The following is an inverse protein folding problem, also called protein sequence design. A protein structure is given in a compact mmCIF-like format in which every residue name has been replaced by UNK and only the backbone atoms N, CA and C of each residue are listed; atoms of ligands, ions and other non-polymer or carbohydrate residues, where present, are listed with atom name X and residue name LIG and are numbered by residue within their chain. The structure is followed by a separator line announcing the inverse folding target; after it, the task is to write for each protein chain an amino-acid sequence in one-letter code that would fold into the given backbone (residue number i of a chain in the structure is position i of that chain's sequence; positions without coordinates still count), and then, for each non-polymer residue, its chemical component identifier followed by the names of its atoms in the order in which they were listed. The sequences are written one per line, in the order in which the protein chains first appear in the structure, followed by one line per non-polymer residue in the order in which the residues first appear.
data_IF_570140745810
#
_entry.id   IF_570140745810
#
_cell.length_a   1.000
_cell.length_b   1.000
_cell.length_c   1.000
_cell.angle_alpha   90.00
_cell.angle_beta   90.00
_cell.angle_gamma   90.00
#
_symmetry.space_group_name_H-M   'P 1'
#
loop_
_entity.id
_entity.type
_entity.pdbx_description
1 polymer ?
#
# COMPACT_ATOMS: atom_id res chain seq x y z
N UNK A 1 17.60 0.41 -4.96
CA UNK A 1 17.38 -1.36 -4.48
C UNK A 1 15.71 -1.46 -5.18
N UNK A 2 14.73 -0.84 -4.72
CA UNK A 2 13.44 -1.20 -4.94
C UNK A 2 12.81 -0.39 -6.11
N UNK A 3 13.43 0.69 -6.50
CA UNK A 3 13.26 2.27 -7.29
C UNK A 3 14.35 1.35 -8.63
N UNK A 4 15.49 0.59 -8.31
CA UNK A 4 16.46 0.54 -9.66
C UNK A 4 15.39 -0.55 -9.96
N UNK A 5 14.85 -1.80 -9.23
CA UNK A 5 14.54 -2.94 -9.41
C UNK A 5 13.05 -2.52 -10.59
N UNK A 6 12.21 -2.05 -10.12
CA UNK A 6 11.03 -1.08 -11.23
C UNK A 6 11.69 -0.84 -12.45
N UNK A 7 12.69 -0.09 -12.23
CA UNK A 7 13.03 0.47 -13.53
C UNK A 7 13.59 -0.39 -14.58
N UNK A 8 15.11 -1.21 -14.24
CA UNK A 8 15.16 -2.55 -14.50
C UNK A 8 14.20 -3.66 -15.72
N UNK A 9 12.93 -3.67 -14.94
CA UNK A 9 12.19 -4.48 -14.80
C UNK A 9 11.18 -3.45 -16.31
N UNK A 10 10.99 -2.19 -15.96
CA UNK A 10 10.37 -1.27 -16.89
C UNK A 10 11.31 -2.01 -18.34
N UNK A 11 12.50 -1.67 -18.37
CA UNK A 11 13.10 -1.82 -19.23
C UNK A 11 13.05 -3.39 -20.43
N UNK A 12 12.81 -4.40 -19.30
CA UNK A 12 12.76 -5.66 -19.83
C UNK A 12 11.49 -5.81 -20.10
N UNK A 13 10.07 -5.14 -19.77
CA UNK A 13 8.96 -5.19 -20.19
C UNK A 13 8.79 -4.62 -21.41
N UNK A 14 9.50 -3.83 -21.78
CA UNK A 14 9.65 -2.83 -23.06
C UNK A 14 10.03 -3.49 -24.14
N UNK A 15 11.36 -4.32 -23.84
CA UNK A 15 12.00 -5.28 -24.69
C UNK A 15 10.90 -6.69 -24.99
N UNK A 16 10.44 -7.17 -23.98
CA UNK A 16 8.95 -8.23 -23.57
C UNK A 16 8.18 -7.76 -24.83
N UNK A 17 8.01 -6.55 -25.09
CA UNK A 17 6.63 -5.65 -25.65
C UNK A 17 5.44 -6.34 -24.65
N UNK A 18 5.62 -6.14 -23.52
CA UNK A 18 4.60 -6.68 -22.65
C UNK A 18 3.63 -4.70 -22.32
N UNK A 19 2.97 -4.99 -22.55
CA UNK A 19 1.73 -3.36 -22.90
C UNK A 19 1.51 -2.94 -21.78
N UNK A 20 1.02 -3.77 -20.71
CA UNK A 20 0.37 -3.76 -19.85
C UNK A 20 1.35 -3.19 -18.67
N UNK A 21 2.49 -4.15 -18.23
CA UNK A 21 3.34 -4.30 -17.74
C UNK A 21 4.45 -2.56 -17.93
N UNK A 22 4.81 -2.53 -18.87
CA UNK A 22 5.00 -1.24 -19.44
C UNK A 22 4.85 -0.01 -18.83
N UNK A 23 3.40 0.25 -18.81
CA UNK A 23 2.40 1.29 -18.45
C UNK A 23 2.10 1.58 -17.50
N UNK A 24 2.48 0.57 -16.42
CA UNK A 24 1.99 0.42 -14.93
C UNK A 24 3.53 1.09 -14.93
N UNK A 25 4.54 0.13 -15.18
CA UNK A 25 5.66 0.64 -14.90
C UNK A 25 6.24 2.03 -14.96
N UNK A 26 5.74 2.24 -16.14
CA UNK A 26 5.88 3.84 -16.76
C UNK A 26 5.25 5.12 -15.65
N UNK A 27 4.07 4.67 -15.23
CA UNK A 27 3.22 5.17 -14.43
C UNK A 27 3.73 5.15 -12.60
N UNK A 28 4.21 4.21 -12.27
CA UNK A 28 5.24 4.04 -11.18
C UNK A 28 5.99 4.86 -11.25
N UNK A 29 7.20 4.35 -11.85
CA UNK A 29 8.58 5.72 -12.19
C UNK A 29 7.92 6.97 -12.25
N UNK A 30 6.64 7.50 -13.36
CA UNK A 30 6.80 9.11 -12.81
C UNK A 30 6.27 9.21 -11.83
N UNK A 31 5.21 8.86 -10.68
CA UNK A 31 4.82 8.96 -9.60
C UNK A 31 6.10 8.74 -8.57
N UNK A 32 7.17 7.94 -8.80
CA UNK A 32 8.32 8.22 -8.24
C UNK A 32 8.89 9.88 -8.27
N UNK A 33 9.22 9.69 -9.65
CA UNK A 33 9.94 11.02 -9.60
C UNK A 33 9.36 12.18 -9.21
N UNK A 34 7.98 12.29 -9.73
CA UNK A 34 7.69 14.01 -9.16
C UNK A 34 7.28 13.64 -7.84
N UNK A 35 7.76 12.38 -6.84
CA UNK A 35 8.02 12.12 -5.24
C UNK A 35 9.27 13.11 -5.17
N UNK A 36 10.28 12.65 -5.71
CA UNK A 36 11.31 12.77 -5.45
C UNK A 36 11.34 14.74 -5.89
N UNK A 37 11.38 15.27 -6.52
CA UNK A 37 11.38 16.67 -7.50
C UNK A 37 10.38 17.57 -6.02
N UNK A 38 9.50 16.98 -5.52
CA UNK A 38 8.71 16.97 -4.10
C UNK A 38 9.44 17.53 -3.06
N UNK A 39 10.30 16.19 -3.10
CA UNK A 39 11.20 16.07 -2.10
C UNK A 39 12.40 17.18 -1.84
N UNK A 40 12.94 16.96 -3.04
CA UNK A 40 14.32 17.53 -3.45
C UNK A 40 15.13 16.69 -2.86
N UNK A 41 15.21 15.61 -3.04
CA UNK A 41 15.72 14.33 -2.90
C UNK A 41 15.62 12.54 -3.11
N UNK A 42 16.27 11.71 -3.54
CA UNK A 42 16.04 10.58 -3.52
C UNK A 42 15.12 9.82 -2.57
N UNK A 43 14.14 8.88 -3.45
CA UNK A 43 13.14 8.26 -2.74
C UNK A 43 13.83 7.39 -2.05
N UNK A 44 13.46 6.52 -0.72
CA UNK A 44 13.84 5.21 0.19
C UNK A 44 12.90 4.79 -0.39
N UNK A 45 13.35 3.19 -0.59
CA UNK A 45 12.77 2.04 -0.55
C UNK A 45 11.09 2.26 0.46
N UNK A 46 11.43 2.76 1.54
CA UNK A 46 9.58 2.79 2.15
C UNK A 46 8.68 3.63 1.54
N UNK A 47 9.55 5.08 1.26
CA UNK A 47 8.84 5.88 0.32
C UNK A 47 8.33 5.08 -0.97
N UNK A 48 9.16 4.74 -1.02
CA UNK A 48 8.79 3.99 -2.57
C UNK A 48 7.44 2.81 -2.87
N UNK A 49 7.46 2.28 -1.34
CA UNK A 49 6.47 1.59 -0.90
C UNK A 49 5.24 1.90 -0.45
N UNK A 50 5.23 3.34 -0.25
CA UNK A 50 4.25 4.14 0.20
C UNK A 50 3.42 4.64 -1.03
N UNK A 51 4.28 4.60 -2.14
CA UNK A 51 3.76 5.44 -3.71
C UNK A 51 3.25 4.36 -4.23
N UNK A 52 3.68 2.98 -4.14
CA UNK A 52 2.98 1.58 -4.53
C UNK A 52 1.67 1.45 -4.08
N UNK A 53 1.50 1.50 -2.24
CA UNK A 53 0.54 1.18 -2.31
C UNK A 53 -0.61 2.44 -2.19
N UNK A 54 -0.84 3.68 -2.40
CA UNK A 54 -0.99 4.70 -2.95
C UNK A 54 -1.88 4.77 -4.40
N UNK A 55 -0.84 3.88 -4.94
CA UNK A 55 -1.24 3.47 -6.40
C UNK A 55 -2.21 2.48 -6.09
N UNK A 56 -2.20 1.52 -5.59
CA UNK A 56 -2.82 0.23 -5.85
C UNK A 56 -4.25 0.71 -5.52
N UNK A 57 -4.65 1.81 -4.06
CA UNK A 57 -5.79 1.99 -3.69
C UNK A 57 -6.36 3.13 -4.52
N UNK A 58 -6.02 3.47 -5.48
CA UNK A 58 -6.41 4.44 -6.35
C UNK A 58 -7.24 3.29 -7.66
N UNK A 59 -6.32 2.31 -7.64
CA UNK A 59 -7.04 1.24 -8.73
C UNK A 59 -8.10 0.15 -8.27
N UNK A 60 -7.71 0.02 -6.73
CA UNK A 60 -9.13 -0.64 -5.97
C UNK A 60 -10.04 0.10 -5.95
N UNK A 61 -10.04 1.18 -6.36
CA UNK A 61 -11.71 2.44 -5.75
C UNK A 61 -11.82 2.65 -7.60
N UNK A 62 -10.77 2.28 -8.74
CA UNK A 62 -11.58 2.56 -10.07
C UNK A 62 -12.23 1.04 -10.39
N UNK A 63 -11.63 0.08 -10.02
CA UNK A 63 -12.55 -1.11 -9.33
C UNK A 63 -13.68 -0.93 -9.16
N UNK A 64 -14.22 -0.89 -7.95
CA UNK A 64 -14.91 -0.45 -7.52
C UNK A 64 -15.98 0.69 -8.16
N UNK A 65 -16.19 1.20 -8.59
CA UNK A 65 -16.37 2.14 -9.65
C UNK A 65 -16.99 1.83 -10.97
N UNK A 66 -16.33 0.82 -11.39
CA UNK A 66 -16.56 0.37 -12.65
C UNK A 66 -17.11 -0.83 -12.46
N UNK A 67 -17.05 -1.95 -11.43
CA UNK A 67 -18.09 -2.92 -11.14
C UNK A 67 -19.64 -2.10 -10.62
N UNK A 68 -19.82 -1.27 -10.16
CA UNK A 68 -20.77 -0.29 -9.96
C UNK A 68 -21.34 0.41 -11.09
N UNK A 69 -20.70 0.71 -12.26
CA UNK A 69 -21.04 1.31 -12.91
C UNK A 69 -21.68 0.35 -14.20
N UNK A 70 -21.09 -1.21 -13.71
CA UNK A 70 -21.73 -2.73 -15.04
C UNK A 70 -20.73 -2.61 -16.02
N UNK A 71 -19.83 -1.82 -15.78
CA UNK A 71 -18.04 -2.20 -16.78
C UNK A 71 -17.13 -2.65 -16.52
N UNK A 72 -17.47 -3.83 -16.16
CA UNK A 72 -16.56 -5.20 -15.84
C UNK A 72 -15.46 -5.51 -17.03
N UNK A 73 -15.42 -4.97 -18.23
CA UNK A 73 -14.20 -5.05 -18.97
C UNK A 73 -13.39 -3.62 -18.67
N UNK A 74 -13.73 -2.28 -18.08
CA UNK A 74 -12.72 -1.53 -17.59
C UNK A 74 -11.96 -2.28 -16.16
N UNK A 75 -13.04 -3.00 -15.45
CA UNK A 75 -13.06 -3.22 -13.87
C UNK A 75 -11.69 -4.34 -14.46
N UNK A 76 -11.47 -5.38 -15.60
CA UNK A 76 -10.39 -6.49 -15.37
C UNK A 76 -9.21 -5.50 -15.97
N UNK A 77 -9.37 -4.46 -17.03
CA UNK A 77 -7.97 -4.04 -16.99
C UNK A 77 -7.55 -3.28 -15.97
N UNK A 78 -8.46 -2.62 -14.70
CA UNK A 78 -7.85 -2.36 -13.52
C UNK A 78 -7.11 -3.32 -12.98
N UNK A 79 -7.50 -4.45 -12.61
CA UNK A 79 -7.30 -5.93 -11.81
C UNK A 79 -5.82 -6.24 -12.32
N UNK A 80 -5.49 -6.21 -13.82
CA UNK A 80 -4.38 -6.97 -14.03
C UNK A 80 -3.69 -5.62 -13.92
N UNK A 81 -3.54 -4.42 -13.80
CA UNK A 81 -2.52 -3.48 -13.80
C UNK A 81 -2.39 -3.70 -11.97
N UNK A 82 -3.61 -3.87 -11.44
CA UNK A 82 -3.44 -4.21 -9.79
C UNK A 82 -2.20 -5.36 -9.58
N UNK A 83 -2.54 -6.58 -10.14
CA UNK A 83 -1.55 -7.70 -10.11
C UNK A 83 -0.42 -7.25 -10.26
N UNK A 84 0.41 -6.33 -11.06
CA UNK A 84 1.15 -6.02 -11.66
C UNK A 84 1.80 -5.00 -10.01
N UNK A 85 0.90 -3.90 -9.65
CA UNK A 85 1.78 -3.32 -8.44
C UNK A 85 1.73 -4.38 -7.36
N UNK A 86 1.13 -5.47 -6.96
CA UNK A 86 1.23 -6.25 -6.04
C UNK A 86 2.88 -6.88 -5.97
N UNK A 87 3.41 -6.97 -6.93
CA UNK A 87 4.59 -7.79 -6.86
C UNK A 87 5.61 -6.86 -6.60
N UNK A 88 5.52 -5.86 -6.41
CA UNK A 88 6.47 -4.95 -5.63
C UNK A 88 5.88 -4.13 -4.80
N UNK A 89 4.68 -3.97 -4.13
CA UNK A 89 3.91 -4.25 -2.86
C UNK A 89 4.74 -4.47 -1.56
N UNK A 90 4.70 -3.73 -0.43
CA UNK A 90 5.43 -4.51 0.35
C UNK A 90 4.31 -5.48 1.37
N UNK A 91 4.64 -6.59 1.83
CA UNK A 91 4.06 -7.68 2.07
C UNK A 91 3.25 -7.19 3.34
N UNK A 92 1.68 -7.01 3.32
CA UNK A 92 1.04 -6.36 4.45
C UNK A 92 0.99 -7.71 5.54
N UNK A 93 0.72 -6.89 6.51
CA UNK A 93 0.14 -7.66 7.86
C UNK A 93 -0.74 -8.13 7.80
N UNK A 94 -0.99 -9.81 8.41
CA UNK A 94 -2.03 -10.36 8.83
C UNK A 94 -2.81 -9.89 10.00
N UNK A 95 -4.38 -9.87 9.89
CA UNK A 95 -4.98 -9.78 10.86
C UNK A 95 -4.29 -10.21 12.88
N UNK A 96 -3.91 -11.34 12.54
CA UNK A 96 -3.07 -12.49 13.27
C UNK A 96 -1.59 -11.53 13.55
N UNK A 97 -0.83 -10.90 13.20
CA UNK A 97 0.48 -10.16 13.12
C UNK A 97 -0.02 -8.63 13.86
N UNK A 98 -1.28 -8.12 13.32
CA UNK A 98 -1.76 -7.13 13.79
C UNK A 98 -2.14 -7.04 14.58
N UNK A 99 -3.04 -7.93 15.91
CA UNK A 99 -3.56 -8.36 17.05
C UNK A 99 -2.24 -8.40 18.12
N UNK A 100 -1.44 -9.42 17.34
CA UNK A 100 0.05 -9.24 18.23
C UNK A 100 0.66 -7.95 18.58
N UNK A 101 0.35 -6.83 17.34
CA UNK A 101 1.17 -5.81 17.52
C UNK A 101 0.46 -5.10 18.47
N UNK A 102 -0.73 -4.48 18.79
CA UNK A 102 -2.26 -4.28 19.11
C UNK A 102 -1.91 -4.39 20.78
N UNK A 103 -1.89 -5.75 20.60
CA UNK A 103 -1.97 -6.53 22.20
C UNK A 103 -0.93 -6.05 22.95
N UNK A 104 0.36 -6.00 22.57
CA UNK A 104 2.06 -5.62 22.47
C UNK A 104 2.20 -4.18 23.22
N UNK A 105 1.14 -3.00 22.22
CA UNK A 105 1.39 -1.52 22.18
C UNK A 105 0.65 -1.27 23.56
N UNK A 106 -0.83 -2.06 24.22
CA UNK A 106 -1.92 -1.71 25.04
C UNK A 106 -1.06 -2.09 26.54
N UNK A 107 -0.56 -3.23 26.55
CA UNK A 107 0.43 -3.29 27.32
C UNK A 107 1.66 -2.80 27.54
N UNK A 108 2.26 -2.59 26.55
CA UNK A 108 4.04 -1.22 26.94
C UNK A 108 3.07 0.13 27.77
N UNK A 109 2.34 0.48 27.35
CA UNK A 109 1.26 1.77 27.33
C UNK A 109 0.55 1.81 28.75
N UNK A 110 0.12 0.25 29.12
CA UNK A 110 -0.80 0.64 30.28
C UNK A 110 -2.63 1.14 29.72
N UNK A 111 -2.63 1.33 28.20
CA UNK A 111 -3.69 1.56 27.83
C UNK A 111 -4.98 0.99 28.19
N UNK A 112 -6.01 2.11 28.63
CA UNK A 112 -7.28 1.60 29.26
C UNK A 112 -8.15 1.92 27.96
N UNK A 113 -9.38 1.68 28.11
CA UNK A 113 -10.34 2.01 26.64
C UNK A 113 -10.49 3.15 26.32
N UNK A 114 -10.14 4.23 27.34
CA UNK A 114 -10.35 5.23 26.86
C UNK A 114 -8.75 6.16 25.82
N UNK A 115 -8.12 5.25 26.03
CA UNK A 115 -6.90 5.45 24.93
C UNK A 115 -6.59 5.34 23.77
N UNK A 116 -7.99 4.99 23.21
CA UNK A 116 -7.91 4.27 21.67
C UNK A 116 -7.47 5.20 20.99
N UNK A 117 -7.46 6.55 20.76
CA UNK A 117 -6.62 7.46 19.96
C UNK A 117 -5.17 7.25 19.92
N UNK A 118 -4.55 7.23 21.48
CA UNK A 118 -3.06 6.72 21.55
C UNK A 118 -2.68 5.38 20.90
N UNK A 119 -3.43 4.70 21.34
CA UNK A 119 -2.80 3.25 21.37
C UNK A 119 -3.08 2.91 19.56
N UNK A 120 -4.18 3.96 18.68
CA UNK A 120 -4.23 4.04 17.18
C UNK A 120 -2.51 4.66 16.85
N UNK A 121 -2.46 5.89 17.10
CA UNK A 121 -1.23 6.45 16.84
C UNK A 121 0.22 5.52 16.86
N UNK A 122 0.17 4.80 18.12
CA UNK A 122 1.35 4.47 18.22
C UNK A 122 1.55 2.62 17.65
N UNK A 123 0.56 1.98 17.10
CA UNK A 123 0.29 0.89 16.04
C UNK A 123 0.54 1.59 14.71
N UNK A 124 -0.22 2.56 14.24
CA UNK A 124 -0.31 2.60 13.55
C UNK A 124 1.18 3.36 12.67
N UNK A 125 2.34 3.92 14.04
CA UNK A 125 3.54 4.06 13.97
C UNK A 125 4.45 2.90 13.67
N UNK A 126 4.15 1.91 14.12
CA UNK A 126 4.64 0.63 13.99
C UNK A 126 5.23 -0.50 13.22
N UNK A 127 3.38 0.05 12.20
CA UNK A 127 3.33 -0.86 10.74
C UNK A 127 3.45 -0.08 10.12
N UNK A 128 4.17 1.19 10.06
CA UNK A 128 4.52 2.12 8.90
C UNK A 128 3.77 1.68 7.87
N UNK A 129 2.68 1.64 7.28
CA UNK A 129 1.71 1.79 6.13
C UNK A 129 1.60 0.34 5.55
N UNK A 130 1.86 -0.76 6.36
CA UNK A 130 1.47 -1.97 6.00
C UNK A 130 0.58 -2.92 6.47
N UNK A 131 -0.23 -2.20 6.75
CA UNK A 131 -1.53 -2.26 7.48
C UNK A 131 -2.63 -1.65 7.38
N UNK A 132 -4.01 -2.15 6.70
CA UNK A 132 -4.69 -1.14 6.84
C UNK A 132 -5.90 -0.94 7.86
N UNK A 133 -5.42 0.79 8.06
CA UNK A 133 -5.94 1.65 9.10
C UNK A 133 -7.46 1.26 9.79
N UNK A 134 -8.53 0.76 8.69
CA UNK A 134 -10.05 0.33 9.16
C UNK A 134 -9.65 -1.07 10.07
N UNK A 135 -8.60 -1.90 9.18
CA UNK A 135 -8.42 -3.41 9.97
C UNK A 135 -8.17 -2.99 11.19
N UNK A 136 -7.12 -2.11 11.42
CA UNK A 136 -6.37 -1.49 12.44
C UNK A 136 -6.74 -1.34 13.56
N UNK A 137 -7.76 -0.03 13.27
CA UNK A 137 -9.31 0.49 14.51
C UNK A 137 -10.12 -0.70 14.87
N UNK A 138 -10.33 -1.61 13.85
CA UNK A 138 -11.23 -3.11 14.47
C UNK A 138 -10.88 -3.24 15.44
N UNK A 139 -9.28 -3.80 15.35
CA UNK A 139 -8.67 -5.07 16.23
C UNK A 139 -8.58 -3.70 17.96
N UNK A 140 -7.97 -3.06 17.17
CA UNK A 140 -8.12 -1.72 18.59
C UNK A 140 -9.13 -1.66 19.21
N UNK A 141 -10.30 -1.49 18.73
CA UNK A 141 -11.67 -1.62 19.34
C UNK A 141 -11.83 -2.76 20.15
N UNK A 142 -11.82 -3.85 19.52
CA UNK A 142 -11.60 -5.36 20.34
C UNK A 142 -11.04 -5.45 21.41
N UNK A 143 -10.14 -5.15 21.15
CA UNK A 143 -8.97 -5.72 22.37
C UNK A 143 -8.77 -4.46 23.52
N UNK A 144 -9.21 -3.63 23.18
CA UNK A 144 -9.57 -2.33 24.30
C UNK A 144 -10.96 -2.92 25.02
N UNK A 145 -11.98 -3.16 24.87
CA UNK A 145 -13.37 -3.59 25.12
C UNK A 145 -13.53 -3.83 26.00
#
# INVERSE_FOLDING_TARGET
MLKEKISEDLKQAMKERNEIKTRVLRLLNSAIKNFEVEKMGIATDDEVEKIILKEMKKRQESIQAYKNANREDLAAEEEEELEILKEYAPKMLSEKEIREIVKKTIDEINATPKDFGKVMKEVMAKVKGKADGSLVSKVVKELLS
#
